data_IF_066495955652
#
_entry.id   IF_066495955652
#
_cell.length_a   1.000
_cell.length_b   1.000
_cell.length_c   1.000
_cell.angle_alpha   90.00
_cell.angle_beta   90.00
_cell.angle_gamma   90.00
#
_symmetry.space_group_name_H-M   'P 1'
#
loop_
_entity.id
_entity.type
_entity.pdbx_description
1 polymer ?
#
# COMPACT_ATOMS: atom_id res chain seq x y z
N UNK A 1 -23.08 -13.21 1.72
CA UNK A 1 -22.32 -13.30 3.40
C UNK A 1 -21.99 -15.06 3.68
N UNK A 2 -20.76 -15.44 2.75
CA UNK A 2 -20.72 -16.52 2.78
C UNK A 2 -19.51 -16.52 3.76
N UNK A 3 -19.54 -17.34 4.84
CA UNK A 3 -18.83 -17.49 6.09
C UNK A 3 -17.03 -17.91 5.91
N UNK A 4 -16.22 -17.24 5.17
CA UNK A 4 -15.05 -17.80 5.16
C UNK A 4 -14.75 -16.06 6.37
N UNK A 5 -15.23 -15.69 7.52
CA UNK A 5 -14.82 -15.43 8.22
C UNK A 5 -13.22 -15.22 8.46
N UNK A 6 -12.35 -13.76 7.65
CA UNK A 6 -11.28 -13.73 7.84
C UNK A 6 -10.30 -14.02 9.32
N UNK A 7 -9.88 -15.00 9.01
CA UNK A 7 -8.73 -15.80 10.08
C UNK A 7 -7.70 -15.05 10.25
N UNK A 8 -7.55 -13.60 9.38
CA UNK A 8 -6.36 -13.31 9.31
C UNK A 8 -6.37 -11.82 9.13
N UNK A 9 -7.43 -11.23 9.82
CA UNK A 9 -7.49 -9.81 10.38
C UNK A 9 -7.35 -9.79 11.70
N UNK A 10 -6.42 -9.26 12.37
CA UNK A 10 -6.33 -8.83 13.73
C UNK A 10 -7.29 -8.47 14.30
N UNK A 11 -7.70 -7.25 13.62
CA UNK A 11 -8.72 -6.05 13.47
C UNK A 11 -10.22 -6.62 14.45
N UNK A 12 -10.53 -7.69 14.15
CA UNK A 12 -11.79 -8.74 14.24
C UNK A 12 -11.46 -9.65 15.54
N UNK A 13 -10.36 -9.97 15.98
CA UNK A 13 -10.17 -10.84 16.79
C UNK A 13 -10.33 -10.36 18.27
N UNK A 14 -10.49 -11.14 18.85
CA UNK A 14 -10.48 -11.04 20.44
C UNK A 14 -8.82 -11.47 20.96
N UNK A 15 -8.54 -11.05 21.80
CA UNK A 15 -7.08 -11.18 22.68
C UNK A 15 -6.81 -13.10 22.44
N UNK A 16 -7.79 -13.39 22.35
CA UNK A 16 -7.82 -15.04 23.11
C UNK A 16 -7.51 -15.52 21.18
N UNK A 17 -8.24 -15.12 20.22
CA UNK A 17 -8.02 -15.62 18.78
C UNK A 17 -6.72 -15.05 18.53
N UNK A 18 -6.50 -13.76 18.84
CA UNK A 18 -5.37 -13.11 18.10
C UNK A 18 -3.72 -13.84 18.71
N UNK A 19 -4.35 -14.29 20.19
CA UNK A 19 -3.25 -15.35 20.56
C UNK A 19 -2.69 -16.44 19.85
N UNK A 20 -3.64 -17.43 19.62
CA UNK A 20 -3.32 -18.62 18.72
C UNK A 20 -2.82 -18.41 17.52
N UNK A 21 -3.37 -16.45 16.62
CA UNK A 21 -3.11 -16.22 14.78
C UNK A 21 -1.47 -16.01 15.12
N UNK A 22 -1.24 -15.33 16.39
CA UNK A 22 0.39 -14.91 16.09
C UNK A 22 1.08 -16.51 15.90
N UNK A 23 0.49 -17.56 16.65
CA UNK A 23 1.57 -18.70 17.18
C UNK A 23 1.24 -19.50 15.60
N UNK A 24 0.24 -19.12 15.15
CA UNK A 24 0.11 -19.70 13.40
C UNK A 24 0.74 -18.65 12.09
N UNK A 25 0.69 -17.44 12.51
CA UNK A 25 1.01 -16.70 11.30
C UNK A 25 2.89 -16.87 10.77
N UNK A 26 3.13 -17.24 9.79
CA UNK A 26 4.56 -17.16 9.35
C UNK A 26 4.87 -15.87 8.79
N UNK A 27 4.16 -14.57 8.58
CA UNK A 27 4.55 -13.46 8.47
C UNK A 27 3.11 -12.67 9.19
N UNK A 28 3.63 -11.69 10.04
CA UNK A 28 2.36 -10.61 10.39
C UNK A 28 2.62 -9.63 9.60
N UNK A 29 1.84 -8.82 8.45
CA UNK A 29 1.53 -8.49 7.91
C UNK A 29 1.07 -7.03 8.31
N UNK A 30 1.32 -5.48 7.92
CA UNK A 30 1.32 -3.96 8.21
C UNK A 30 1.03 -3.74 7.22
N UNK A 31 -0.23 -3.45 6.58
CA UNK A 31 -0.64 -1.99 5.58
C UNK A 31 -0.43 -0.78 5.56
N UNK A 32 0.25 -0.66 4.95
CA UNK A 32 0.52 0.84 5.06
C UNK A 32 0.05 1.83 3.58
N UNK A 33 -0.42 3.00 4.51
CA UNK A 33 -1.42 3.68 3.23
C UNK A 33 -0.58 5.20 3.43
N UNK A 34 -1.67 6.32 3.32
CA UNK A 34 -1.89 7.32 3.23
C UNK A 34 -3.34 7.97 3.04
N UNK A 35 -2.59 9.50 3.73
CA UNK A 35 -4.08 10.65 3.42
C UNK A 35 -3.48 11.39 2.72
N UNK A 36 -3.58 11.65 1.53
CA UNK A 36 -3.50 12.79 0.86
C UNK A 36 -3.93 12.92 -0.85
N UNK A 37 -3.68 14.48 -1.06
CA UNK A 37 -4.78 14.36 -2.12
C UNK A 37 -4.60 13.85 -3.26
N UNK A 38 -5.48 13.32 -4.28
CA UNK A 38 -5.68 12.99 -5.50
C UNK A 38 -5.58 13.08 -6.44
N UNK A 39 -5.67 14.12 -6.98
CA UNK A 39 -6.09 14.99 -7.94
C UNK A 39 -7.50 15.87 -7.65
N UNK A 40 -8.63 16.05 -8.95
CA UNK A 40 -9.64 16.21 -8.49
C UNK A 40 -10.96 15.93 -8.35
N UNK A 41 -10.37 14.41 -8.87
CA UNK A 41 -11.64 13.09 -9.44
C UNK A 41 -11.83 12.19 -8.22
N UNK A 42 -10.53 12.09 -7.23
CA UNK A 42 -10.32 10.37 -6.00
C UNK A 42 -10.45 11.05 -4.87
N UNK A 43 -11.33 10.31 -3.65
CA UNK A 43 -10.90 11.17 -2.13
C UNK A 43 -9.47 11.16 -1.92
N UNK A 44 -8.76 11.54 -0.54
CA UNK A 44 -7.94 11.57 -0.13
C UNK A 44 -7.53 10.33 0.34
N UNK A 45 -8.36 9.25 -0.19
CA UNK A 45 -7.98 7.94 0.53
C UNK A 45 -7.35 6.78 0.08
N UNK A 46 -7.74 6.98 -1.10
CA UNK A 46 -7.01 5.68 -2.05
C UNK A 46 -5.88 4.69 -1.48
N UNK A 47 -4.88 5.63 -0.93
CA UNK A 47 -3.78 4.54 -0.33
C UNK A 47 -4.26 3.83 0.66
N UNK A 48 -4.77 4.37 1.33
CA UNK A 48 -5.78 3.29 2.58
C UNK A 48 -6.69 2.59 1.82
N UNK A 49 -7.57 2.81 1.29
CA UNK A 49 -8.49 1.61 0.40
C UNK A 49 -7.60 0.69 0.03
N UNK A 50 -6.58 1.06 -0.86
CA UNK A 50 -5.38 0.15 -1.48
C UNK A 50 -4.85 -0.68 -0.73
N UNK A 51 -4.47 -0.26 0.60
CA UNK A 51 -3.78 -0.66 1.75
C UNK A 51 -4.91 -2.06 2.47
N UNK A 52 -5.65 -1.64 2.47
CA UNK A 52 -6.41 -2.24 3.04
C UNK A 52 -7.47 -4.03 2.46
N UNK A 53 -7.74 -3.19 1.18
CA UNK A 53 -8.49 -4.63 0.28
C UNK A 53 -7.71 -5.36 -0.49
N UNK A 54 -6.31 -4.68 -0.84
CA UNK A 54 -5.46 -5.57 -1.18
C UNK A 54 -4.58 -6.27 -0.52
N UNK A 55 -4.00 -5.81 0.74
CA UNK A 55 -3.76 -6.72 1.56
C UNK A 55 -4.82 -8.03 1.99
N UNK A 56 -6.10 -7.36 2.18
CA UNK A 56 -6.78 -8.52 1.87
C UNK A 56 -7.08 -9.53 1.47
N UNK A 57 -7.15 -9.24 -0.29
CA UNK A 57 -6.67 -10.53 -1.04
C UNK A 57 -5.43 -10.98 -0.70
N UNK A 58 -4.58 -10.17 -0.71
CA UNK A 58 -3.17 -10.87 -0.45
C UNK A 58 -3.80 -12.44 0.65
N UNK A 59 -3.84 -11.84 2.01
CA UNK A 59 -4.08 -12.76 2.97
C UNK A 59 -5.21 -13.44 2.30
N UNK A 60 -6.29 -13.72 1.80
CA UNK A 60 -7.22 -14.10 1.57
C UNK A 60 -6.82 -15.87 0.82
N UNK A 61 -5.69 -15.12 -0.25
CA UNK A 61 -5.08 -16.21 -1.24
C UNK A 61 -3.43 -16.39 -0.56
N UNK A 62 -3.36 -16.37 0.30
CA UNK A 62 -1.87 -16.82 0.75
C UNK A 62 -2.06 -18.28 1.45
N UNK A 63 -3.24 -19.25 2.24
CA UNK A 63 -3.50 -20.50 2.25
C UNK A 63 -3.20 -21.24 0.74
N UNK A 64 -3.82 -20.97 -0.31
CA UNK A 64 -3.28 -21.45 -1.73
C UNK A 64 -1.50 -21.71 -1.59
N UNK A 65 -0.76 -20.68 -1.77
CA UNK A 65 0.57 -20.87 -1.35
C UNK A 65 1.14 -21.56 -0.09
N UNK A 66 0.60 -22.39 1.19
CA UNK A 66 0.86 -22.54 2.37
C UNK A 66 1.48 -21.41 3.21
N UNK A 67 0.87 -20.36 3.46
CA UNK A 67 1.48 -19.32 4.17
C UNK A 67 -0.03 -18.89 4.96
N UNK A 68 0.52 -18.51 6.07
CA UNK A 68 -0.62 -17.88 7.02
C UNK A 68 -0.25 -16.34 7.55
N UNK A 69 -0.90 -15.61 6.75
CA UNK A 69 -0.48 -13.90 6.93
C UNK A 69 -1.50 -13.83 8.38
N UNK A 70 -1.32 -12.97 9.22
CA UNK A 70 -1.84 -12.57 10.24
C UNK A 70 -1.84 -10.36 9.77
N UNK A 71 -2.61 -10.32 9.17
CA UNK A 71 -3.17 -8.29 9.04
C UNK A 71 -3.26 -7.50 9.83
N UNK A 72 -2.77 -7.07 10.11
CA UNK A 72 -2.68 -5.77 11.29
C UNK A 72 -3.68 -4.68 10.47
N UNK A 73 -4.18 -4.01 11.86
CA UNK A 73 -4.94 -2.53 10.99
C UNK A 73 -4.22 -1.37 10.45
N UNK A 74 -5.05 -1.16 8.91
CA UNK A 74 -4.15 -0.47 7.92
C UNK A 74 -3.61 0.81 8.82
N UNK A 75 -2.23 1.65 8.80
CA UNK A 75 -1.84 2.45 9.30
C UNK A 75 -2.48 3.74 8.07
N UNK A 76 -3.42 4.48 8.61
CA UNK A 76 -3.74 5.49 7.25
C UNK A 76 -3.58 6.87 6.74
N UNK A 77 -1.66 6.69 7.59
CA UNK A 77 -0.53 7.77 7.64
C UNK A 77 0.53 7.56 6.88
N UNK A 78 1.04 8.43 6.33
CA UNK A 78 2.25 8.29 5.76
C UNK A 78 3.10 9.20 5.85
N UNK A 79 4.02 9.16 5.19
CA UNK A 79 5.24 10.12 4.79
C UNK A 79 4.41 11.01 3.36
N UNK A 80 3.43 12.00 3.23
CA UNK A 80 3.02 12.62 2.25
C UNK A 80 3.43 14.38 2.25
N UNK A 81 4.56 14.19 2.69
CA UNK A 81 5.23 15.80 2.88
C UNK A 81 5.04 16.61 1.42
N UNK A 82 5.33 15.85 0.00
CA UNK A 82 5.48 15.97 -0.88
C UNK A 82 4.07 16.99 -1.39
N UNK A 83 3.44 16.20 -1.37
CA UNK A 83 1.21 16.46 -1.06
C UNK A 83 0.80 17.78 -0.37
N UNK A 84 1.81 18.00 0.67
CA UNK A 84 1.58 18.84 1.97
C UNK A 84 0.64 20.17 1.53
N UNK A 85 0.60 21.04 0.22
CA UNK A 85 0.04 22.06 -0.48
C UNK A 85 -1.31 22.00 -0.88
N UNK A 86 -1.69 21.02 -0.46
CA UNK A 86 -2.80 20.65 -0.90
C UNK A 86 -3.92 19.88 -0.10
N UNK A 87 -4.36 20.79 0.58
CA UNK A 87 -5.84 20.90 1.40
C UNK A 87 -6.44 19.15 1.45
N UNK A 88 -6.50 18.75 2.94
CA UNK A 88 -6.72 17.18 3.35
C UNK A 88 -5.65 16.45 3.32
N UNK A 89 -4.76 16.55 2.51
CA UNK A 89 -2.98 16.08 3.01
C UNK A 89 -2.87 15.66 4.25
N UNK A 90 -2.59 14.91 4.98
CA UNK A 90 -2.40 14.66 6.49
C UNK A 90 -0.93 13.93 6.20
N UNK A 91 -0.03 14.35 6.40
CA UNK A 91 1.54 13.90 6.64
C UNK A 91 2.18 13.85 8.68
N UNK A 92 3.02 12.96 8.29
CA UNK A 92 3.96 12.36 9.51
C UNK A 92 4.97 12.78 9.02
N UNK A 93 5.88 13.07 9.81
CA UNK A 93 7.24 13.43 9.72
C UNK A 93 7.99 11.97 9.57
N UNK A 94 8.93 12.35 8.62
CA UNK A 94 9.90 11.04 8.17
C UNK A 94 9.95 10.14 9.60
N UNK A 95 10.89 11.18 10.27
CA UNK A 95 11.59 10.29 11.77
C UNK A 95 10.04 9.80 12.40
N UNK A 96 9.10 10.14 12.87
CA UNK A 96 8.01 9.94 13.66
C UNK A 96 7.22 8.72 12.57
N UNK A 97 7.28 8.70 11.27
CA UNK A 97 6.95 7.24 10.72
C UNK A 97 7.41 6.30 10.45
N UNK A 98 9.28 6.25 10.63
CA UNK A 98 9.96 5.59 11.26
C UNK A 98 9.81 4.42 12.21
N UNK A 99 9.66 5.65 13.23
CA UNK A 99 9.19 5.19 14.86
C UNK A 99 8.12 4.37 15.05
N UNK A 100 6.96 4.77 14.26
CA UNK A 100 5.58 3.96 13.92
C UNK A 100 5.63 2.44 13.71
N UNK A 101 6.61 2.65 12.51
CA UNK A 101 6.82 1.31 12.00
C UNK A 101 7.58 0.55 12.79
N UNK A 102 8.51 1.08 13.46
CA UNK A 102 9.42 0.47 14.72
C UNK A 102 9.05 -0.29 16.03
N UNK A 103 7.79 0.96 16.28
CA UNK A 103 7.03 0.44 17.50
C UNK A 103 6.11 -0.58 17.14
N UNK A 104 5.56 -0.55 15.97
CA UNK A 104 4.63 -1.61 16.05
C UNK A 104 5.26 -2.76 15.58
N UNK A 105 6.05 -3.28 14.48
CA UNK A 105 7.34 -4.05 14.81
C UNK A 105 7.53 -4.94 15.88
N UNK A 106 7.92 -3.85 16.89
CA UNK A 106 8.66 -4.40 18.81
C UNK A 106 7.04 -4.99 19.31
N UNK A 107 6.29 -4.66 18.91
CA UNK A 107 4.81 -4.89 19.20
C UNK A 107 4.31 -6.35 18.79
N UNK A 108 4.68 -6.71 17.81
CA UNK A 108 3.93 -7.71 17.16
C UNK A 108 5.33 -8.84 17.75
N UNK A 109 6.10 -8.50 17.49
CA UNK A 109 7.24 -9.27 18.13
C UNK A 109 7.52 -9.70 19.80
N UNK A 110 6.52 -8.95 20.49
CA UNK A 110 6.78 -9.34 21.56
C UNK A 110 5.66 -10.34 21.89
N UNK A 111 4.67 -10.64 21.14
CA UNK A 111 3.22 -11.48 20.46
C UNK A 111 4.10 -12.88 20.07
N UNK A 112 5.10 -13.20 19.57
CA UNK A 112 5.66 -14.17 18.86
C UNK A 112 6.56 -13.83 17.40
N UNK A 113 5.91 -12.93 16.62
CA UNK A 113 6.00 -12.47 15.53
C UNK A 113 7.47 -12.88 15.22
N UNK A 114 7.70 -13.50 14.49
CA UNK A 114 9.45 -13.87 14.03
C UNK A 114 9.38 -12.98 12.28
N UNK A 115 8.37 -12.84 12.07
CA UNK A 115 8.34 -11.93 10.57
C UNK A 115 7.44 -11.55 10.75
N UNK A 116 7.84 -9.78 10.03
CA UNK A 116 7.30 -8.67 9.80
C UNK A 116 7.09 -8.34 8.16
N UNK A 117 6.00 -7.89 7.89
CA UNK A 117 6.12 -7.80 6.57
C UNK A 117 5.53 -6.71 6.57
N UNK A 118 5.71 -5.12 6.01
CA UNK A 118 5.25 -4.45 5.46
C UNK A 118 4.79 -4.23 4.32
N UNK A 119 3.17 -4.04 4.18
CA UNK A 119 2.34 -3.96 2.42
C UNK A 119 2.40 -2.49 2.22
N UNK A 120 3.34 -2.02 1.51
CA UNK A 120 3.08 -0.97 1.39
C UNK A 120 2.43 -0.05 -0.09
N UNK A 121 1.52 0.49 -0.22
CA UNK A 121 0.78 1.63 -1.41
C UNK A 121 1.31 2.68 -1.29
N UNK A 122 1.75 3.24 -0.99
CA UNK A 122 2.06 4.87 -0.98
C UNK A 122 3.24 4.88 -1.71
N UNK A 123 3.75 5.41 -2.78
CA UNK A 123 5.10 6.14 -2.90
C UNK A 123 6.01 6.85 -1.92
N UNK A 124 5.17 7.88 -1.13
CA UNK A 124 5.79 8.79 0.38
C UNK A 124 6.77 7.72 1.20
N UNK A 125 5.69 6.67 1.60
CA UNK A 125 6.70 5.73 2.47
C UNK A 125 7.70 5.23 2.27
N UNK A 126 8.02 4.61 1.01
CA UNK A 126 9.39 3.90 0.44
C UNK A 126 10.58 3.75 1.03
N UNK A 127 11.31 5.63 0.56
CA UNK A 127 12.40 5.64 2.12
C UNK A 127 12.32 5.56 3.24
N UNK A 128 11.38 5.98 4.11
CA UNK A 128 11.18 5.68 5.63
C UNK A 128 11.10 4.36 5.90
N UNK A 129 10.64 3.37 5.25
CA UNK A 129 10.27 2.16 5.34
C UNK A 129 10.95 1.04 5.43
N UNK A 130 12.32 1.23 4.61
CA UNK A 130 13.56 0.63 4.41
C UNK A 130 14.52 1.26 5.63
N UNK A 131 14.24 2.34 6.01
CA UNK A 131 15.41 2.76 7.45
C UNK A 131 14.72 2.14 8.44
N UNK A 132 13.49 1.97 8.92
CA UNK A 132 12.62 1.79 9.73
C UNK A 132 12.66 0.09 9.70
N UNK A 133 12.56 -0.28 8.67
CA UNK A 133 12.70 -1.87 8.55
C UNK A 133 14.46 -2.51 8.43
N UNK A 134 15.63 -1.89 8.67
CA UNK A 134 16.62 -1.96 8.46
C UNK A 134 16.97 -1.79 10.09
N UNK A 135 16.53 -1.28 10.85
CA UNK A 135 16.50 -1.12 12.13
C UNK A 135 16.05 -2.08 13.27
N UNK A 136 14.61 -2.58 12.56
CA UNK A 136 13.84 -3.38 13.41
C UNK A 136 15.19 -4.51 12.97
N UNK A 137 15.74 -4.85 11.77
CA UNK A 137 16.04 -6.33 11.69
C UNK A 137 17.71 -6.26 12.64
N UNK A 138 18.65 -4.86 12.29
CA UNK A 138 19.83 -4.52 12.80
C UNK A 138 19.49 -4.74 14.53
N UNK A 139 18.35 -4.07 15.10
CA UNK A 139 18.75 -3.89 16.99
C UNK A 139 17.53 -4.48 17.24
N UNK A 140 16.66 -5.04 16.86
CA UNK A 140 15.67 -6.48 17.44
C UNK A 140 15.68 -7.61 16.99
N UNK A 141 16.25 -7.83 15.79
CA UNK A 141 16.80 -9.09 15.07
C UNK A 141 15.43 -9.67 14.66
N UNK A 142 14.14 -8.77 14.06
CA UNK A 142 12.90 -9.11 13.82
C UNK A 142 13.43 -9.44 12.00
N UNK A 143 13.14 -10.74 11.76
CA UNK A 143 12.72 -10.62 9.73
C UNK A 143 12.05 -9.54 9.52
N UNK A 144 12.60 -8.55 8.88
CA UNK A 144 11.79 -7.47 8.15
C UNK A 144 11.47 -7.06 6.79
N UNK A 145 10.88 -7.32 6.26
CA UNK A 145 10.32 -7.35 4.62
C UNK A 145 9.46 -6.50 4.33
N UNK A 146 9.50 -5.87 3.18
CA UNK A 146 9.22 -4.74 2.59
C UNK A 146 8.24 -5.26 1.10
N UNK A 147 6.89 -5.20 1.06
CA UNK A 147 6.26 -5.04 -0.87
C UNK A 147 5.87 -3.62 -1.20
N UNK A 148 6.07 -3.06 -1.96
CA UNK A 148 5.34 -2.43 -2.66
C UNK A 148 4.25 -3.19 -3.86
N UNK A 149 3.62 -2.88 -3.57
CA UNK A 149 2.41 -3.47 -4.80
C UNK A 149 2.45 -3.19 -6.07
N UNK A 150 2.58 -1.72 -6.53
CA UNK A 150 3.14 -1.14 -7.50
C UNK A 150 4.13 -1.96 -8.21
N UNK A 151 5.32 -2.01 -7.45
CA UNK A 151 6.37 -2.47 -7.88
C UNK A 151 6.47 -4.30 -8.77
N UNK A 152 5.44 -5.18 -7.89
CA UNK A 152 5.18 -6.42 -8.73
C UNK A 152 3.88 -5.80 -9.77
N UNK A 153 3.14 -4.71 -9.77
CA UNK A 153 2.22 -4.68 -10.59
C UNK A 153 2.92 -4.05 -12.15
N UNK A 154 4.20 -3.55 -11.72
CA UNK A 154 4.49 -2.12 -12.71
C UNK A 154 4.69 -3.02 -14.42
N UNK A 155 5.08 -4.30 -15.02
CA UNK A 155 4.87 -4.58 -15.98
C UNK A 155 3.89 -4.19 -16.89
N UNK A 156 2.92 -4.85 -16.08
CA UNK A 156 1.27 -4.63 -16.22
C UNK A 156 0.42 -3.64 -16.67
N UNK A 157 0.83 -2.57 -15.48
CA UNK A 157 0.66 -1.54 -15.71
C UNK A 157 0.85 -0.40 -16.84
N UNK A 158 2.54 -0.89 -17.37
CA UNK A 158 3.17 0.04 -18.61
C UNK A 158 2.92 -0.77 -19.99
N UNK A 159 2.39 -1.95 -19.94
CA UNK A 159 1.86 -2.44 -21.11
C UNK A 159 0.78 -1.76 -21.41
N UNK A 160 -0.26 -1.81 -20.28
CA UNK A 160 -1.60 -1.23 -20.52
C UNK A 160 -1.93 0.70 -20.77
N UNK A 161 -0.77 0.80 -19.69
CA UNK A 161 -1.11 2.90 -19.58
C UNK A 161 0.18 3.27 -20.12
N UNK A 162 1.50 2.78 -20.06
CA UNK A 162 2.19 3.04 -20.80
C UNK A 162 3.69 3.33 -19.85
N UNK A 163 4.56 4.56 -19.96
CA UNK A 163 4.99 4.68 -18.83
C UNK A 163 4.84 5.96 -17.99
N UNK A 164 3.83 6.72 -18.44
CA UNK A 164 3.75 8.08 -18.12
C UNK A 164 2.64 7.92 -16.96
N UNK A 165 1.97 6.73 -16.62
CA UNK A 165 1.20 6.99 -15.77
C UNK A 165 1.58 6.98 -14.09
N UNK A 166 0.95 6.99 -12.86
CA UNK A 166 1.20 7.09 -11.79
C UNK A 166 -0.15 7.73 -10.69
N UNK A 167 0.11 8.38 -9.69
CA UNK A 167 -0.18 9.10 -8.62
C UNK A 167 -2.03 9.99 -9.27
N UNK A 168 -2.89 9.15 -9.29
CA UNK A 168 -4.21 10.01 -9.22
C UNK A 168 -4.62 9.20 -10.87
N UNK A 169 -3.72 8.42 -11.20
CA UNK A 169 -3.96 8.11 -13.00
C UNK A 169 -4.73 6.83 -12.94
N UNK A 170 -4.52 6.35 -13.72
CA UNK A 170 -5.42 5.27 -14.64
C UNK A 170 -5.79 4.10 -13.69
N UNK A 171 -4.57 3.33 -12.92
CA UNK A 171 -4.99 2.38 -12.41
C UNK A 171 -5.40 2.63 -11.04
N UNK A 172 -5.01 3.59 -9.99
CA UNK A 172 -5.00 3.79 -8.73
C UNK A 172 -7.36 4.39 -9.30
N UNK A 173 -7.10 5.25 -9.93
CA UNK A 173 -8.53 5.81 -10.32
C UNK A 173 -9.28 4.03 -10.64
N UNK A 174 -8.78 2.95 -11.37
CA UNK A 174 -9.26 2.04 -11.39
C UNK A 174 -9.60 1.00 -10.29
N UNK A 175 -8.63 1.34 -9.36
CA UNK A 175 -9.02 0.80 -8.31
C UNK A 175 -10.02 0.69 -7.16
N UNK A 176 -10.35 2.42 -7.31
CA UNK A 176 -11.66 2.98 -5.95
C UNK A 176 -12.36 3.00 -6.84
N UNK A 177 -12.97 2.99 -8.28
CA UNK A 177 -13.70 2.35 -8.94
C UNK A 177 -14.15 0.41 -9.11
N UNK A 178 -13.45 0.01 -8.76
CA UNK A 178 -13.96 -1.48 -8.12
C UNK A 178 -13.79 -1.47 -7.00
N UNK A 179 -13.54 -0.97 -5.91
CA UNK A 179 -13.83 -1.36 -4.15
C UNK A 179 -14.72 -0.35 -4.20
N UNK A 180 -14.99 0.95 -4.30
CA UNK A 180 -15.69 2.13 -3.89
C UNK A 180 -15.96 3.05 -5.13
N UNK A 181 -17.07 2.81 -5.85
CA UNK A 181 -16.94 3.49 -6.88
C UNK A 181 -18.24 4.78 -6.97
N UNK A 182 -18.76 4.75 -5.21
CA UNK A 182 -19.23 5.96 -5.17
C UNK A 182 -18.80 7.43 -4.56
N UNK A 183 -17.25 6.37 -4.49
CA UNK A 183 -15.90 7.84 -4.07
C UNK A 183 -15.22 8.63 -5.02
N UNK A 184 -15.56 8.02 -6.24
CA UNK A 184 -15.28 8.47 -7.82
C UNK A 184 -16.37 9.40 -7.98
N UNK A 185 -15.44 10.77 -8.51
CA UNK A 185 -16.00 12.33 -9.43
C UNK A 185 -16.22 11.88 -10.61
N UNK A 186 -16.10 10.84 -11.27
CA UNK A 186 -16.74 10.44 -12.66
C UNK A 186 -16.19 11.89 -13.47
N UNK A 187 -16.93 12.80 -13.56
CA UNK A 187 -17.38 14.24 -14.31
C UNK A 187 -15.62 14.86 -14.25
N UNK A 188 -15.15 14.62 -13.37
CA UNK A 188 -14.22 15.38 -13.06
C UNK A 188 -12.58 14.99 -13.56
N UNK A 189 -12.59 13.61 -14.24
CA UNK A 189 -11.65 12.76 -15.41
C UNK A 189 -11.27 14.26 -16.12
N UNK A 190 -9.90 14.04 -16.03
CA UNK A 190 -8.88 14.73 -16.80
C UNK A 190 -7.57 14.25 -17.04
N UNK A 191 -7.10 14.54 -18.16
CA UNK A 191 -6.00 14.38 -18.26
C UNK A 191 -5.04 15.17 -17.69
N UNK A 192 -3.82 14.34 -17.04
CA UNK A 192 -3.45 15.03 -16.09
C UNK A 192 -1.53 15.70 -16.91
N UNK A 193 -1.10 16.89 -16.57
CA UNK A 193 -0.72 17.70 -16.86
C UNK A 193 0.94 17.68 -16.00
N UNK A 194 1.94 16.88 -16.44
CA UNK A 194 3.42 16.98 -15.83
C UNK A 194 4.45 18.50 -16.74
N UNK A 195 4.45 19.08 -15.02
CA UNK A 195 5.42 19.92 -15.46
C UNK A 195 6.98 19.76 -15.76
N UNK A 196 7.67 20.69 -16.27
CA UNK A 196 8.78 20.51 -16.20
C UNK A 196 10.13 20.37 -15.59
N UNK A 197 10.56 18.68 -15.47
CA UNK A 197 11.47 18.26 -14.41
C UNK A 197 13.07 18.75 -14.98
N UNK A 198 13.64 18.98 -13.59
CA UNK A 198 15.02 19.19 -13.69
C UNK A 198 16.21 17.94 -13.79
N UNK A 199 17.25 18.15 -14.53
CA UNK A 199 18.12 16.88 -14.80
C UNK A 199 18.73 16.59 -13.48
N UNK A 200 19.28 17.88 -12.79
CA UNK A 200 19.45 17.39 -11.15
C UNK A 200 18.33 17.51 -10.63
N UNK A 201 17.99 16.35 -9.97
CA UNK A 201 16.88 16.46 -8.98
C UNK A 201 16.83 17.25 -7.66
N UNK A 202 15.56 18.21 -7.26
CA UNK A 202 15.52 18.92 -6.13
C UNK A 202 14.82 18.35 -5.89
N UNK A 203 14.63 18.72 -4.25
CA UNK A 203 12.81 18.44 -3.69
C UNK A 203 11.62 19.53 -4.35
N UNK A 204 10.54 19.13 -4.57
CA UNK A 204 9.64 19.27 -5.48
C UNK A 204 8.39 19.28 -4.40
N UNK A 205 7.54 20.08 -3.94
CA UNK A 205 5.63 19.73 -3.80
C UNK A 205 5.14 18.89 -5.22
N UNK A 206 3.97 18.21 -4.96
CA UNK A 206 3.52 17.70 -6.06
C UNK A 206 2.57 19.09 -7.16
N UNK A 207 2.45 19.71 -6.64
CA UNK A 207 2.31 21.25 -7.29
C UNK A 207 2.83 21.59 -8.23
N UNK A 208 4.46 21.98 -7.69
CA UNK A 208 5.51 22.47 -8.31
C UNK A 208 5.56 20.89 -9.54
N UNK A 209 4.94 20.01 -9.65
CA UNK A 209 5.54 18.82 -10.68
C UNK A 209 4.24 18.93 -11.59
N UNK A 210 2.57 19.13 -11.03
CA UNK A 210 1.90 18.67 -11.89
C UNK A 210 0.66 20.02 -11.55
N UNK A 211 0.00 20.10 -12.78
CA UNK A 211 -0.88 21.10 -12.73
C UNK A 211 -2.23 20.13 -11.78
N UNK A 212 -2.94 19.23 -11.92
CA UNK A 212 -3.98 19.02 -11.54
C UNK A 212 -3.53 18.03 -9.80
N UNK A 213 -2.62 17.63 -9.74
CA UNK A 213 -2.13 16.69 -8.99
C UNK A 213 -2.35 15.54 -9.12
N UNK A 214 -2.19 15.06 -10.53
CA UNK A 214 -1.97 13.72 -10.49
C UNK A 214 -0.86 13.44 -11.62
N UNK A 215 -0.69 12.34 -12.32
CA UNK A 215 0.13 12.10 -13.34
C UNK A 215 -0.83 10.82 -14.31
N UNK A 216 -0.35 10.68 -15.36
CA UNK A 216 -1.63 9.64 -16.87
C UNK A 216 -2.49 10.52 -17.12
N UNK A 217 -3.50 9.94 -17.32
CA UNK A 217 -4.98 10.03 -17.80
C UNK A 217 -5.86 9.22 -17.45
N UNK A 218 -6.51 9.53 -16.08
CA UNK A 218 -7.78 8.80 -15.20
C UNK A 218 -8.89 8.55 -16.27
N UNK A 219 -8.81 9.04 -17.33
CA UNK A 219 -10.32 8.83 -18.11
C UNK A 219 -9.66 7.69 -18.66
N UNK A 220 -8.97 7.04 -19.32
CA UNK A 220 -8.58 5.58 -19.67
C UNK A 220 -8.64 4.71 -18.68
N UNK A 221 -9.12 5.15 -17.21
CA UNK A 221 -9.21 4.08 -16.22
C UNK A 221 -9.93 2.64 -16.60
N UNK A 222 -9.60 1.59 -16.04
CA UNK A 222 -10.00 0.75 -16.53
C UNK A 222 -10.26 -0.54 -14.92
N UNK A 223 -11.61 -0.86 -14.60
CA UNK A 223 -11.54 -1.61 -13.27
C UNK A 223 -11.09 -3.08 -13.74
N UNK A 224 -11.52 -3.12 -14.80
CA UNK A 224 -11.89 -4.79 -15.40
C UNK A 224 -10.74 -5.30 -15.88
N UNK A 225 -9.42 -4.88 -16.48
CA UNK A 225 -8.04 -5.13 -16.41
C UNK A 225 -7.60 -5.19 -14.93
N UNK A 226 -7.76 -3.93 -13.81
CA UNK A 226 -7.19 -4.08 -12.54
C UNK A 226 -7.62 -5.55 -12.26
N UNK A 227 -8.72 -5.86 -12.09
CA UNK A 227 -8.76 -7.02 -11.42
C UNK A 227 -8.17 -8.45 -12.07
N UNK A 228 -7.42 -8.46 -13.07
CA UNK A 228 -6.96 -8.83 -13.71
C UNK A 228 -5.24 -8.95 -13.12
N UNK A 229 -4.74 -7.56 -12.62
CA UNK A 229 -3.46 -7.36 -12.55
C UNK A 229 -3.49 -7.62 -10.74
N UNK A 230 -4.54 -7.52 -10.00
CA UNK A 230 -4.80 -7.47 -8.67
C UNK A 230 -4.21 -9.52 -8.64
N UNK A 231 -4.94 -10.26 -9.24
CA UNK A 231 -5.05 -11.79 -9.14
C UNK A 231 -3.37 -12.12 -9.57
N UNK A 232 -3.16 -11.17 -10.82
CA UNK A 232 -1.81 -11.78 -11.05
C UNK A 232 -0.66 -11.53 -9.73
N UNK A 233 -1.07 -10.09 -9.58
CA UNK A 233 0.05 -9.39 -8.24
C UNK A 233 -0.18 -10.16 -6.91
N UNK A 234 -0.66 -10.46 -6.62
CA UNK A 234 -1.43 -11.26 -5.20
C UNK A 234 -0.12 -12.65 -5.82
N UNK A 235 -0.35 -13.91 -6.68
CA UNK A 235 -0.09 -14.72 -7.04
C UNK A 235 1.92 -14.51 -6.87
N UNK A 236 2.06 -13.20 -7.48
CA UNK A 236 3.67 -12.73 -8.06
C UNK A 236 4.08 -12.96 -6.52
N UNK A 237 3.39 -11.91 -5.76
CA UNK A 237 3.84 -11.69 -3.97
C UNK A 237 4.04 -12.88 -3.00
N UNK A 238 3.12 -13.55 -2.94
CA UNK A 238 2.84 -14.70 -2.41
C UNK A 238 3.97 -15.80 -2.48
N UNK A 239 4.17 -15.96 -3.80
CA UNK A 239 5.33 -17.03 -4.12
C UNK A 239 6.52 -16.04 -3.75
N UNK A 240 6.75 -15.26 -4.45
CA UNK A 240 7.98 -14.11 -3.30
C UNK A 240 7.79 -14.75 -2.09
N UNK A 241 6.96 -14.45 -1.62
CA UNK A 241 7.37 -14.47 0.31
C UNK A 241 7.19 -16.28 0.37
N UNK A 242 6.62 -16.98 -0.28
CA UNK A 242 7.07 -18.87 -0.06
C UNK A 242 8.19 -19.04 -0.06
N UNK A 243 9.13 -17.99 -0.94
CA UNK A 243 10.25 -18.61 -0.89
C UNK A 243 11.34 -18.11 -0.29
N UNK A 244 10.58 -17.31 0.34
CA UNK A 244 11.38 -17.09 1.53
C UNK A 244 11.73 -17.38 3.20
N UNK A 245 10.82 -18.97 2.93
CA UNK A 245 10.94 -19.54 3.73
C UNK A 245 11.60 -21.11 3.78
N UNK A 246 12.18 -21.07 2.68
CA UNK A 246 12.47 -22.09 2.29
C UNK A 246 14.16 -22.10 2.24
#
# INVERSE_FOLDING_TARGET
MDSTESQSLLAEMTWQEAETAFDEADFVVLPCGATEQHSTHLPTSVDSIRAENLTAELAAAAPEHDLNLLVLPVLPYGYSEHHINYAGTVSLGADTYQEIIIDVGRSVQRHGATRFLVANFHGGNIEPHKLALDRLQRDHGLDSYYAHWTDFARDQLEERFGTEWGHAGEYETSVIEHYRPELVHGDRKTPQTKKNRYEVRQYAHFDDLTVEGGLGDPTQSDPEFLEEVIEATTERILTHLRSELE
#
